data_IF_130092591795
#
_entry.id   IF_130092591795
#
_cell.length_a   1.000
_cell.length_b   1.000
_cell.length_c   1.000
_cell.angle_alpha   90.00
_cell.angle_beta   90.00
_cell.angle_gamma   90.00
#
_symmetry.space_group_name_H-M   'P 1'
#
loop_
_entity.id
_entity.type
_entity.pdbx_description
1 polymer ?
#
# COMPACT_ATOMS: atom_id res chain seq x y z
N UNK A 1 14.79 7.01 5.51
CA UNK A 1 14.84 6.22 6.80
C UNK A 1 15.50 5.13 6.95
N UNK A 2 16.43 4.84 7.44
CA UNK A 2 16.83 3.50 7.59
C UNK A 2 17.00 3.51 9.13
N UNK A 3 15.70 2.23 9.50
CA UNK A 3 15.65 2.01 10.54
C UNK A 3 16.29 0.80 11.49
N UNK A 4 16.43 0.99 12.61
CA UNK A 4 16.98 0.04 13.71
C UNK A 4 16.28 -1.25 13.86
N UNK A 5 16.77 -2.51 14.17
CA UNK A 5 15.83 -3.48 14.59
C UNK A 5 14.87 -4.06 13.96
N UNK A 6 13.92 -4.16 15.07
CA UNK A 6 12.95 -4.55 14.16
C UNK A 6 11.65 -3.45 13.64
N UNK A 7 12.53 -1.80 13.71
CA UNK A 7 11.26 -1.07 13.09
C UNK A 7 11.38 -0.80 11.78
N UNK A 8 10.15 -0.27 11.69
CA UNK A 8 9.91 0.24 10.03
C UNK A 8 9.15 1.52 9.81
N UNK A 9 8.71 1.55 8.71
CA UNK A 9 7.60 2.87 7.98
C UNK A 9 8.63 3.32 7.58
N UNK A 10 8.17 4.78 7.07
CA UNK A 10 8.49 5.79 6.33
C UNK A 10 9.42 6.90 7.79
N UNK A 11 8.80 7.20 9.06
CA UNK A 11 9.33 7.81 9.52
C UNK A 11 10.25 6.26 10.75
N UNK A 12 10.04 5.76 10.96
CA UNK A 12 10.68 4.22 11.52
C UNK A 12 9.90 4.17 12.73
N UNK A 13 8.43 4.86 13.20
CA UNK A 13 7.22 4.86 14.05
C UNK A 13 6.85 3.38 14.28
N UNK A 14 6.99 2.71 13.04
CA UNK A 14 6.17 1.33 12.74
C UNK A 14 7.20 0.20 13.01
N UNK A 15 6.20 -1.25 13.07
CA UNK A 15 7.22 -2.68 13.58
C UNK A 15 7.46 -3.06 12.14
N UNK A 16 8.43 -4.47 11.91
CA UNK A 16 8.21 -4.91 10.77
C UNK A 16 7.02 -6.26 10.40
N UNK A 17 6.81 -6.36 9.46
CA UNK A 17 5.81 -7.77 9.37
C UNK A 17 6.20 -8.38 10.38
N UNK A 18 5.14 -8.93 10.97
CA UNK A 18 5.30 -10.28 11.78
C UNK A 18 5.81 -9.73 13.52
N UNK A 19 6.30 -8.30 13.43
CA UNK A 19 6.23 -8.07 14.56
C UNK A 19 5.20 -6.40 15.42
N UNK A 20 5.25 -6.78 16.62
CA UNK A 20 4.15 -5.37 16.84
C UNK A 20 4.76 -4.85 18.50
N UNK A 21 3.73 -4.39 19.02
CA UNK A 21 3.75 -3.54 20.99
C UNK A 21 5.53 -2.65 20.49
N UNK A 22 5.18 -1.92 21.07
CA UNK A 22 5.71 -0.25 21.12
C UNK A 22 7.36 -0.67 21.36
N UNK A 23 8.52 -2.01 21.40
CA UNK A 23 9.43 -1.76 21.11
C UNK A 23 9.48 -3.03 19.59
N UNK A 24 8.65 -3.57 19.30
CA UNK A 24 8.77 -4.29 17.67
C UNK A 24 9.41 -5.58 18.67
N UNK A 25 9.61 -6.11 19.53
CA UNK A 25 9.61 -7.39 19.98
C UNK A 25 8.74 -8.61 20.16
N UNK A 26 7.40 -8.38 19.89
CA UNK A 26 6.36 -8.87 20.29
C UNK A 26 5.86 -9.95 19.11
N UNK A 27 6.30 -11.17 18.44
CA UNK A 27 6.10 -11.69 17.29
C UNK A 27 4.36 -11.84 17.35
N UNK A 28 4.24 -11.47 15.82
CA UNK A 28 2.90 -11.38 15.48
C UNK A 28 2.74 -12.19 14.20
N UNK A 29 1.77 -13.22 14.25
CA UNK A 29 1.38 -13.78 13.38
C UNK A 29 -0.31 -13.98 13.11
N UNK A 30 -0.54 -13.64 11.83
CA UNK A 30 -2.14 -13.77 11.27
C UNK A 30 -2.49 -14.70 10.24
N UNK A 31 -3.44 -15.03 10.04
CA UNK A 31 -3.78 -15.98 9.06
C UNK A 31 -4.75 -15.94 8.35
N UNK A 32 -4.21 -15.39 7.16
CA UNK A 32 -4.96 -15.53 6.05
C UNK A 32 -6.24 -16.17 5.62
N UNK A 33 -7.29 -16.59 5.64
CA UNK A 33 -8.39 -17.99 5.76
C UNK A 33 -9.22 -17.14 4.06
N UNK A 34 -9.56 -18.36 3.66
CA UNK A 34 -10.36 -18.59 2.02
C UNK A 34 -11.79 -17.56 2.29
N UNK A 35 -12.33 -17.08 1.59
CA UNK A 35 -13.46 -15.69 1.78
C UNK A 35 -14.27 -17.23 2.08
N UNK A 36 -14.45 -18.11 1.88
CA UNK A 36 -15.97 -19.14 1.84
C UNK A 36 -15.64 -19.62 3.06
N UNK A 37 -14.88 -19.51 4.11
CA UNK A 37 -14.29 -20.32 5.17
C UNK A 37 -14.87 -19.09 6.75
N UNK A 38 -15.06 -17.86 5.76
CA UNK A 38 -15.60 -17.17 7.00
C UNK A 38 -16.51 -17.03 6.77
N UNK A 39 -16.94 -16.62 9.03
CA UNK A 39 -18.01 -16.80 8.96
C UNK A 39 -19.09 -14.87 8.35
N UNK A 40 -20.12 -15.02 8.87
CA UNK A 40 -20.84 -13.96 8.43
C UNK A 40 -20.14 -12.87 8.87
N UNK A 41 -19.90 -12.55 10.23
CA UNK A 41 -19.38 -11.29 10.95
C UNK A 41 -18.40 -10.72 10.46
N UNK A 42 -17.18 -12.19 10.26
CA UNK A 42 -16.07 -11.87 9.05
C UNK A 42 -15.84 -11.18 7.99
N UNK A 43 -17.04 -11.40 7.16
CA UNK A 43 -17.46 -10.84 5.96
C UNK A 43 -17.76 -10.00 5.65
N UNK A 44 -18.67 -9.35 6.94
CA UNK A 44 -19.31 -7.95 6.93
C UNK A 44 -18.41 -6.99 7.20
N UNK A 45 -17.18 -7.24 8.60
CA UNK A 45 -16.10 -6.72 9.31
C UNK A 45 -15.12 -6.72 7.61
N UNK A 46 -15.21 -7.26 6.79
CA UNK A 46 -14.11 -6.95 6.24
C UNK A 46 -14.74 -6.18 4.76
N UNK A 47 -15.77 -6.29 4.52
CA UNK A 47 -16.50 -5.30 3.42
C UNK A 47 -17.04 -3.73 4.30
N UNK A 48 -16.73 -3.88 5.55
CA UNK A 48 -17.41 -2.61 6.03
C UNK A 48 -15.65 -2.03 6.03
N UNK A 49 -14.65 -2.53 6.27
CA UNK A 49 -13.58 -1.86 6.44
C UNK A 49 -12.92 -1.82 5.04
N UNK A 50 -13.15 -2.09 3.74
CA UNK A 50 -12.73 -2.02 2.52
C UNK A 50 -14.01 -0.26 2.29
N UNK A 51 -14.66 -0.77 2.70
CA UNK A 51 -15.98 0.47 2.52
C UNK A 51 -15.40 1.73 3.26
N UNK A 52 -14.61 1.93 4.72
CA UNK A 52 -14.16 2.59 4.94
C UNK A 52 -12.70 3.02 4.71
N UNK A 53 -11.91 1.97 4.60
CA UNK A 53 -10.65 2.52 3.36
C UNK A 53 -10.72 3.29 2.29
N UNK A 54 -11.65 2.86 1.54
CA UNK A 54 -12.45 4.04 0.29
C UNK A 54 -12.64 5.32 0.41
N UNK A 55 -13.20 5.63 1.66
CA UNK A 55 -13.70 6.75 1.92
C UNK A 55 -12.77 7.39 2.95
N UNK A 56 -11.91 7.36 3.66
CA UNK A 56 -11.04 7.63 4.66
C UNK A 56 -9.72 8.10 3.79
N UNK A 57 -9.11 9.63 4.27
CA UNK A 57 -8.35 10.05 3.35
C UNK A 57 -6.86 9.14 4.05
N UNK A 58 -5.83 8.57 3.72
CA UNK A 58 -4.53 7.97 3.40
C UNK A 58 -3.96 9.20 4.73
N UNK A 59 -3.06 8.98 5.91
CA UNK A 59 -2.86 9.96 6.61
C UNK A 59 -1.10 10.06 6.27
N UNK A 60 -0.06 9.11 5.93
CA UNK A 60 0.65 9.06 5.49
C UNK A 60 1.69 9.12 4.15
N UNK A 61 0.52 9.41 3.23
CA UNK A 61 0.68 8.95 1.64
C UNK A 61 -0.23 9.98 0.90
N UNK A 62 0.30 10.63 0.15
CA UNK A 62 -0.11 11.36 -1.03
C UNK A 62 0.44 11.06 -2.45
N UNK A 63 -0.59 11.26 -3.51
CA UNK A 63 0.06 10.77 -4.77
C UNK A 63 0.43 12.18 -5.77
N UNK A 64 1.60 11.87 -6.81
CA UNK A 64 1.96 13.25 -7.77
C UNK A 64 0.50 12.97 -8.61
N UNK A 65 0.33 13.95 -8.91
CA UNK A 65 -0.32 14.34 -10.11
C UNK A 65 0.21 14.63 -11.83
N UNK A 66 1.65 15.01 -11.37
CA UNK A 66 2.78 15.60 -12.39
C UNK A 66 3.93 14.95 -12.44
N UNK A 67 4.29 15.17 -13.37
CA UNK A 67 5.96 14.66 -13.83
C UNK A 67 6.88 15.26 -12.76
N UNK A 68 8.18 14.79 -12.78
CA UNK A 68 9.23 15.74 -12.12
C UNK A 68 9.35 17.06 -12.24
N UNK A 69 9.57 17.09 -13.87
CA UNK A 69 9.78 17.93 -14.65
C UNK A 69 8.73 18.96 -14.32
N UNK A 70 7.17 18.65 -14.87
CA UNK A 70 6.19 19.53 -14.57
C UNK A 70 6.57 20.09 -12.96
N UNK A 71 6.71 19.32 -12.14
CA UNK A 71 7.35 20.02 -10.37
C UNK A 71 8.34 20.63 -10.80
N UNK A 72 8.55 21.79 -11.31
CA UNK A 72 10.24 22.31 -11.61
C UNK A 72 11.37 21.42 -10.98
N UNK A 73 11.33 20.55 -10.65
CA UNK A 73 12.33 19.78 -10.04
C UNK A 73 12.16 19.78 -8.54
N UNK A 74 10.80 19.65 -8.02
CA UNK A 74 10.39 19.52 -7.90
C UNK A 74 10.14 20.72 -6.40
N UNK A 75 10.36 22.09 -6.93
CA UNK A 75 10.25 23.38 -6.57
C UNK A 75 8.53 23.86 -6.68
N UNK A 76 7.86 23.31 -7.32
CA UNK A 76 6.56 22.88 -7.25
C UNK A 76 5.91 21.73 -7.00
N UNK A 77 5.47 21.35 -6.10
CA UNK A 77 5.14 20.27 -5.59
C UNK A 77 3.45 20.08 -6.07
N UNK A 78 3.21 18.88 -7.02
CA UNK A 78 2.05 17.94 -7.14
C UNK A 78 1.64 17.63 -6.61
N UNK A 79 1.39 17.53 -5.66
CA UNK A 79 0.29 15.92 -4.44
C UNK A 79 -1.31 16.38 -4.75
N UNK A 80 -1.79 15.14 -4.68
CA UNK A 80 -3.11 15.24 -4.20
C UNK A 80 -3.21 14.60 -3.08
N UNK A 81 -4.11 14.40 -2.07
CA UNK A 81 -4.96 13.51 -1.18
C UNK A 81 -5.67 12.52 -1.83
N UNK A 82 -5.62 11.53 -0.89
CA UNK A 82 -6.05 10.27 -1.71
C UNK A 82 -6.72 9.24 -0.65
N UNK A 83 -7.44 8.19 -1.00
CA UNK A 83 -7.73 7.55 0.16
C UNK A 83 -7.47 6.28 0.32
N UNK A 84 -6.89 5.40 1.91
CA UNK A 84 -6.18 4.72 2.17
C UNK A 84 -6.63 3.31 0.65
N UNK A 85 -7.64 3.25 0.23
CA UNK A 85 -7.97 2.06 -0.99
C UNK A 85 -7.56 2.82 -2.04
N UNK A 86 -7.88 3.59 -2.53
CA UNK A 86 -7.43 4.38 -3.51
C UNK A 86 -5.72 4.55 -4.21
N UNK A 87 -5.20 4.75 -2.71
CA UNK A 87 -3.29 5.00 -3.21
C UNK A 87 -3.36 3.55 -3.66
N UNK A 88 -3.72 2.05 -3.04
CA UNK A 88 -3.45 0.69 -3.54
C UNK A 88 -3.73 0.56 -5.07
N UNK A 89 -5.10 1.19 -5.55
CA UNK A 89 -5.24 1.41 -7.06
C UNK A 89 -4.23 2.09 -7.57
N UNK A 90 -3.83 3.21 -7.08
CA UNK A 90 -2.69 3.99 -7.73
C UNK A 90 -1.25 3.88 -7.87
N UNK A 91 -1.31 3.10 -6.73
CA UNK A 91 0.53 2.07 -6.72
C UNK A 91 0.26 1.04 -7.82
N UNK A 92 -0.73 0.41 -8.16
CA UNK A 92 -0.58 -0.59 -9.31
C UNK A 92 -0.78 -0.21 -10.37
N UNK A 93 -1.46 0.97 -11.18
CA UNK A 93 -1.50 1.93 -11.95
C UNK A 93 -0.45 2.73 -12.35
N UNK A 94 0.35 3.07 -11.01
CA UNK A 94 2.00 3.32 -11.34
C UNK A 94 2.93 2.78 -11.26
N UNK A 95 2.90 1.68 -11.40
CA UNK A 95 4.06 0.17 -11.53
C UNK A 95 3.63 -0.04 -12.59
N UNK A 96 2.47 0.05 -13.43
CA UNK A 96 2.11 -0.70 -14.76
C UNK A 96 1.48 0.37 -15.87
N UNK A 97 1.83 1.73 -15.85
CA UNK A 97 1.49 2.50 -16.74
C UNK A 97 2.37 2.65 -17.62
N UNK A 98 2.17 3.31 -18.95
CA UNK A 98 3.18 3.42 -20.08
C UNK A 98 4.77 4.56 -19.36
N UNK A 99 5.34 4.88 -20.20
CA UNK A 99 6.45 5.43 -19.77
C UNK A 99 6.39 6.96 -20.67
N UNK A 100 6.33 7.66 -20.01
CA UNK A 100 6.53 8.83 -20.78
C UNK A 100 7.94 8.91 -21.36
N UNK A 101 7.87 9.37 -22.57
CA UNK A 101 9.12 9.87 -23.74
C UNK A 101 8.98 11.54 -24.14
N UNK A 102 10.36 11.97 -23.77
CA UNK A 102 10.76 13.19 -24.50
C UNK A 102 9.13 13.79 -25.75
N UNK A 103 8.74 14.74 -25.77
CA UNK A 103 8.14 15.20 -27.12
C UNK A 103 6.48 14.50 -26.90
N UNK A 104 5.51 14.32 -25.81
CA UNK A 104 4.50 13.69 -25.63
C UNK A 104 4.68 11.79 -26.18
N UNK A 105 5.23 11.67 -26.67
CA UNK A 105 5.56 10.04 -26.75
C UNK A 105 5.57 8.90 -25.79
N UNK A 106 5.12 7.75 -25.66
CA UNK A 106 4.85 6.97 -24.78
C UNK A 106 5.41 5.74 -25.03
N UNK A 107 6.09 5.05 -24.22
CA UNK A 107 6.50 3.61 -24.12
C UNK A 107 5.66 2.26 -23.47
N UNK A 108 4.91 1.84 -24.87
CA UNK A 108 3.68 0.61 -23.72
C UNK A 108 4.13 -0.85 -23.21
N UNK A 109 5.36 -1.08 -24.09
CA UNK A 109 5.87 -2.39 -24.27
C UNK A 109 7.10 -2.15 -22.57
N UNK A 110 6.35 -1.64 -21.60
CA UNK A 110 7.21 -1.63 -20.22
C UNK A 110 6.26 -1.80 -19.05
N UNK A 111 6.22 -2.89 -17.96
CA UNK A 111 6.01 -2.76 -16.69
C UNK A 111 6.50 -3.34 -15.34
N UNK A 112 6.58 -2.57 -14.78
CA UNK A 112 7.26 -2.76 -13.12
C UNK A 112 6.43 -3.64 -12.43
N UNK A 113 5.38 -3.75 -12.21
CA UNK A 113 4.55 -5.41 -11.54
C UNK A 113 4.34 -6.39 -12.46
N UNK A 114 4.23 -6.56 -13.33
CA UNK A 114 3.97 -7.64 -14.60
C UNK A 114 5.79 -7.89 -15.46
N UNK A 115 4.92 -9.43 -16.10
CA UNK A 115 6.14 -10.14 -17.17
C UNK A 115 7.37 -9.79 -16.92
N UNK A 116 7.66 -9.67 -15.74
CA UNK A 116 9.32 -9.80 -14.89
C UNK A 116 9.27 -10.79 -13.50
N UNK A 117 10.24 -10.96 -13.34
CA UNK A 117 10.96 -12.01 -12.24
C UNK A 117 10.37 -10.98 -10.77
N UNK A 118 9.74 -9.46 -11.25
CA UNK A 118 9.86 -8.94 -9.74
C UNK A 118 7.70 -8.82 -9.46
N UNK A 119 6.93 -9.85 -10.70
CA UNK A 119 5.74 -9.83 -10.38
C UNK A 119 5.28 -10.34 -8.77
N UNK A 120 5.74 -11.50 -8.72
CA UNK A 120 5.24 -12.23 -7.31
C UNK A 120 5.98 -11.49 -6.49
N UNK A 121 7.18 -10.97 -6.34
CA UNK A 121 7.31 -10.17 -4.91
C UNK A 121 6.94 -8.63 -4.80
N UNK A 122 6.50 -8.31 -6.25
CA UNK A 122 5.93 -6.43 -5.91
C UNK A 122 4.84 -7.27 -5.40
N UNK A 123 3.82 -7.76 -5.92
CA UNK A 123 2.67 -8.06 -5.65
C UNK A 123 1.86 -8.48 -4.11
N UNK A 124 3.33 -9.16 -3.69
CA UNK A 124 3.32 -9.74 -2.04
C UNK A 124 3.66 -8.55 -1.13
N UNK A 125 4.33 -7.32 -1.27
CA UNK A 125 4.76 -6.91 -0.51
C UNK A 125 3.67 -5.50 -0.71
N UNK A 126 2.56 -5.27 -1.75
CA UNK A 126 1.84 -4.98 -2.25
C UNK A 126 0.99 -4.79 -0.94
N UNK A 127 0.73 -6.12 -1.24
CA UNK A 127 -1.02 -7.30 -0.14
C UNK A 127 -0.67 -6.64 1.36
N UNK A 128 1.00 -6.71 1.25
CA UNK A 128 1.32 -6.74 2.98
C UNK A 128 1.18 -4.81 3.19
N UNK A 129 1.70 -4.07 2.41
CA UNK A 129 1.26 -2.91 2.69
C UNK A 129 -0.31 -2.98 2.65
N UNK A 130 -0.87 -2.81 1.93
CA UNK A 130 -2.75 -2.86 2.15
C UNK A 130 -3.13 -3.30 2.99
N UNK A 131 -2.64 -4.33 3.47
CA UNK A 131 -3.33 -4.90 4.85
C UNK A 131 -3.42 -4.08 5.67
N UNK A 132 -1.80 -3.72 6.20
CA UNK A 132 -1.26 -2.96 7.15
C UNK A 132 -1.71 -1.86 7.40
N UNK A 133 -2.24 -0.77 6.24
CA UNK A 133 -2.58 0.55 6.46
C UNK A 133 -4.03 0.15 6.16
N UNK A 134 -5.03 -0.86 6.12
CA UNK A 134 -6.28 -0.90 6.61
C UNK A 134 -6.17 -0.94 8.19
N UNK A 135 -5.20 -2.24 8.62
CA UNK A 135 -5.00 -2.25 10.37
C UNK A 135 -4.95 -1.09 10.97
N UNK A 136 -4.05 -0.33 10.42
CA UNK A 136 -3.59 1.39 11.07
C UNK A 136 -4.99 2.16 11.12
N UNK A 137 -5.88 1.99 9.99
CA UNK A 137 -6.61 2.59 9.75
C UNK A 137 -8.04 2.32 11.04
N UNK A 138 -8.50 1.34 11.33
CA UNK A 138 -9.07 0.14 11.97
C UNK A 138 -8.97 0.00 13.75
N UNK A 139 -7.62 0.43 13.72
CA UNK A 139 -7.05 -0.46 15.17
C UNK A 139 -7.06 -1.53 15.42
N UNK A 140 -7.10 -2.60 14.48
CA UNK A 140 -7.65 -4.38 14.03
C UNK A 140 -6.32 -4.60 13.43
N UNK A 141 -5.50 -5.02 14.79
CA UNK A 141 -3.63 -5.38 14.28
C UNK A 141 -4.28 -6.87 13.73
N UNK A 142 -5.16 -7.47 13.81
CA UNK A 142 -5.38 -8.95 13.67
C UNK A 142 -6.10 -9.36 12.21
N UNK A 143 -6.56 -7.88 11.80
CA UNK A 143 -7.07 -7.83 10.76
C UNK A 143 -6.65 -8.94 9.29
N UNK A 144 -6.84 -9.13 8.45
CA UNK A 144 -6.35 -10.10 6.86
C UNK A 144 -7.08 -9.44 6.07
N UNK A 145 -6.39 -9.64 4.69
CA UNK A 145 -6.77 -10.20 3.81
C UNK A 145 -7.35 -11.24 3.15
N UNK A 146 -8.71 -11.72 2.81
CA UNK A 146 -9.09 -13.45 2.45
C UNK A 146 -8.57 -13.46 1.27
N UNK A 147 -8.58 -15.02 0.91
CA UNK A 147 -8.15 -15.37 -0.49
C UNK A 147 -9.33 -16.01 -1.00
#
# INVERSE_FOLDING_TARGET
CQCQGNFMGHHCGECRFGSRGSNCTERHTVIRKGIFKLTTAEKDKFIAFLNLAKRTTSQDFVIATGTYEQMNNGSNPLFANISVYDLFVWLHYYASRNAFLPGEGVWENIDFAHEAPGFAPWHRFFLLLWEREIQKLTGDEDFTIPY
#
